data_IF_046232541548
#
_entry.id   IF_046232541548
#
_cell.length_a   1.000
_cell.length_b   1.000
_cell.length_c   1.000
_cell.angle_alpha   90.00
_cell.angle_beta   90.00
_cell.angle_gamma   90.00
#
_symmetry.space_group_name_H-M   'P 1'
#
loop_
_entity.id
_entity.type
_entity.pdbx_description
1 polymer ?
#
# COMPACT_ATOMS: atom_id res chain seq x y z
N UNK A 1 17.07 -21.99 -16.32
CA UNK A 1 16.05 -20.87 -16.50
C UNK A 1 14.77 -21.14 -15.41
N UNK A 2 15.42 -20.68 -13.90
CA UNK A 2 13.90 -20.34 -13.19
C UNK A 2 13.69 -19.15 -13.15
N UNK A 3 12.20 -19.16 -13.67
CA UNK A 3 11.33 -17.63 -13.17
C UNK A 3 11.53 -17.41 -11.72
N UNK A 4 12.39 -16.83 -11.22
CA UNK A 4 12.31 -16.44 -9.99
C UNK A 4 11.19 -14.85 -10.23
N UNK A 5 10.37 -15.29 -10.09
CA UNK A 5 9.25 -14.08 -9.81
C UNK A 5 9.19 -13.95 -8.19
N UNK A 6 9.12 -13.22 -7.18
CA UNK A 6 9.32 -12.83 -5.74
C UNK A 6 7.98 -13.19 -5.57
N UNK A 7 7.55 -13.67 -4.83
CA UNK A 7 6.41 -14.28 -4.04
C UNK A 7 5.03 -13.03 -3.81
N UNK A 8 6.14 -12.08 -3.66
CA UNK A 8 5.16 -10.31 -3.88
C UNK A 8 4.78 -10.18 -4.78
N UNK A 9 5.61 -10.43 -6.09
CA UNK A 9 5.12 -9.99 -7.47
C UNK A 9 3.45 -10.51 -7.73
N UNK A 10 3.94 -12.45 -7.75
CA UNK A 10 2.89 -13.04 -7.88
C UNK A 10 1.19 -12.64 -7.01
N UNK A 11 1.64 -12.37 -5.57
CA UNK A 11 0.58 -11.71 -4.55
C UNK A 11 0.37 -10.75 -5.72
N UNK A 12 0.46 -9.79 -6.07
CA UNK A 12 0.30 -8.25 -6.18
C UNK A 12 -0.20 -9.15 -7.79
N UNK A 13 0.27 -9.40 -8.76
CA UNK A 13 -0.56 -10.13 -9.92
C UNK A 13 -2.10 -10.94 -9.67
N UNK A 14 -2.48 -11.45 -8.63
CA UNK A 14 -3.23 -12.41 -8.20
C UNK A 14 -4.27 -11.39 -7.39
N UNK A 15 -3.45 -10.28 -6.92
CA UNK A 15 -4.34 -9.38 -6.03
C UNK A 15 -5.22 -8.24 -6.84
N UNK A 16 -4.29 -7.66 -7.97
CA UNK A 16 -4.73 -7.13 -9.14
C UNK A 16 -6.15 -7.72 -9.73
N UNK A 17 -6.03 -9.29 -10.64
CA UNK A 17 -6.75 -9.96 -10.81
C UNK A 17 -7.95 -10.16 -10.57
N UNK A 18 -7.69 -10.60 -8.64
CA UNK A 18 -9.09 -10.71 -7.84
C UNK A 18 -9.92 -9.16 -8.06
N UNK A 19 -9.48 -8.21 -7.92
CA UNK A 19 -9.38 -6.60 -7.66
C UNK A 19 -11.01 -6.53 -8.65
N UNK A 20 -10.14 -6.97 -10.00
CA UNK A 20 -11.01 -6.71 -10.99
C UNK A 20 -12.34 -7.70 -11.47
N UNK A 21 -12.16 -8.34 -11.22
CA UNK A 21 -13.59 -9.86 -10.81
C UNK A 21 -14.25 -9.14 -9.74
N UNK A 22 -13.76 -8.74 -9.25
CA UNK A 22 -15.04 -8.40 -7.78
C UNK A 22 -15.48 -7.22 -8.10
N UNK A 23 -14.76 -6.10 -8.43
CA UNK A 23 -15.20 -4.66 -8.43
C UNK A 23 -15.97 -4.92 -10.29
N UNK A 24 -15.45 -5.79 -11.17
CA UNK A 24 -16.51 -5.37 -12.10
C UNK A 24 -17.51 -6.99 -11.64
N UNK A 25 -17.87 -7.57 -11.28
CA UNK A 25 -18.69 -8.26 -11.19
C UNK A 25 -19.65 -7.61 -10.07
N UNK A 26 -19.27 -6.92 -9.21
CA UNK A 26 -20.69 -5.35 -8.31
C UNK A 26 -20.82 -4.85 -9.35
N UNK A 27 -19.90 -4.48 -10.32
CA UNK A 27 -20.64 -3.10 -11.07
C UNK A 27 -21.41 -3.59 -11.79
N UNK A 28 -21.27 -4.83 -12.50
CA UNK A 28 -22.67 -5.17 -13.45
C UNK A 28 -23.31 -5.64 -12.74
N UNK A 29 -23.53 -6.38 -11.71
CA UNK A 29 -24.29 -7.30 -11.08
C UNK A 29 -25.53 -6.27 -9.65
N UNK A 30 -24.59 -5.19 -9.34
CA UNK A 30 -25.51 -4.08 -8.57
C UNK A 30 -25.31 -2.65 -8.97
N UNK A 31 -24.24 -2.31 -9.22
CA UNK A 31 -24.38 -0.45 -9.37
C UNK A 31 -25.08 -0.07 -10.86
N UNK A 32 -24.86 -0.76 -11.77
CA UNK A 32 -25.17 -0.23 -13.42
C UNK A 32 -26.54 -0.56 -13.48
N UNK A 33 -27.33 -1.75 -12.64
CA UNK A 33 -29.01 -2.07 -12.96
C UNK A 33 -29.48 -1.35 -12.43
N UNK A 34 -28.74 -0.88 -10.98
CA UNK A 34 -29.52 0.20 -9.38
C UNK A 34 -29.47 1.64 -10.18
N UNK A 35 -28.35 1.86 -10.90
CA UNK A 35 -28.22 3.03 -11.44
C UNK A 35 -29.45 3.39 -12.85
N UNK A 36 -29.28 2.65 -13.99
CA UNK A 36 -30.39 2.63 -14.73
C UNK A 36 -31.77 2.87 -14.31
N UNK A 37 -32.18 1.92 -13.36
CA UNK A 37 -33.29 1.74 -12.83
C UNK A 37 -33.97 3.18 -12.20
N UNK A 38 -32.91 3.51 -11.14
CA UNK A 38 -33.07 5.15 -10.87
C UNK A 38 -33.12 6.23 -11.55
N UNK A 39 -32.04 6.46 -12.63
CA UNK A 39 -32.46 7.58 -13.77
C UNK A 39 -33.61 7.65 -14.95
N UNK A 40 -34.18 6.06 -14.67
CA UNK A 40 -35.21 5.41 -15.79
C UNK A 40 -36.62 6.50 -14.67
N UNK A 41 -36.57 6.20 -13.47
CA UNK A 41 -37.85 6.79 -12.45
C UNK A 41 -37.37 8.38 -12.31
N UNK A 42 -36.41 8.84 -12.81
CA UNK A 42 -36.10 10.03 -12.81
C UNK A 42 -36.30 10.72 -13.85
N UNK A 43 -36.42 9.87 -14.67
CA UNK A 43 -36.81 10.95 -15.95
C UNK A 43 -37.92 10.26 -15.92
N UNK A 44 -39.48 9.70 -15.87
CA UNK A 44 -40.35 9.77 -15.54
C UNK A 44 -41.21 11.26 -14.75
N UNK A 45 -40.15 10.82 -13.95
CA UNK A 45 -40.88 12.18 -12.70
C UNK A 45 -40.29 13.66 -13.09
N UNK A 46 -39.43 13.68 -13.93
CA UNK A 46 -39.08 15.14 -14.89
C UNK A 46 -40.26 15.08 -16.02
N UNK A 47 -40.85 14.11 -16.30
CA UNK A 47 -41.95 14.02 -17.29
C UNK A 47 -43.52 14.55 -16.99
N UNK A 48 -43.44 14.47 -15.75
CA UNK A 48 -44.58 14.19 -14.88
C UNK A 48 -44.75 15.92 -14.33
N UNK A 49 -43.09 16.70 -13.41
CA UNK A 49 -43.50 17.58 -12.65
C UNK A 49 -42.28 17.88 -13.60
N UNK A 50 -42.00 19.09 -14.46
CA UNK A 50 -40.55 20.00 -14.70
C UNK A 50 -40.21 20.43 -13.49
N UNK A 51 -40.72 20.50 -12.56
CA UNK A 51 -40.30 21.61 -11.32
C UNK A 51 -39.32 20.32 -10.24
N UNK A 52 -39.56 19.23 -10.92
CA UNK A 52 -39.21 18.27 -10.08
C UNK A 52 -37.41 17.92 -10.21
N UNK A 53 -36.67 18.11 -9.01
CA UNK A 53 -35.33 18.22 -8.59
C UNK A 53 -34.90 16.78 -8.30
N UNK A 54 -34.27 16.07 -9.43
CA UNK A 54 -33.69 14.84 -9.25
C UNK A 54 -32.95 14.54 -7.57
N UNK A 55 -32.82 13.69 -6.61
CA UNK A 55 -31.99 13.48 -5.94
C UNK A 55 -31.35 12.71 -6.17
N UNK A 56 -30.18 13.22 -5.45
CA UNK A 56 -28.67 12.59 -6.26
C UNK A 56 -28.39 11.23 -4.99
N UNK A 57 -28.29 9.67 -5.91
CA UNK A 57 -27.95 8.62 -5.49
C UNK A 57 -26.68 8.24 -5.77
N UNK A 58 -26.21 7.62 -5.07
CA UNK A 58 -24.82 6.95 -4.67
C UNK A 58 -24.66 6.19 -6.05
N UNK A 59 -25.41 4.73 -6.32
CA UNK A 59 -25.62 4.36 -7.67
C UNK A 59 -24.85 5.04 -9.06
N UNK A 60 -26.20 5.90 -8.82
CA UNK A 60 -25.73 7.05 -10.37
C UNK A 60 -24.34 7.77 -10.29
N UNK A 61 -23.97 8.02 -8.75
CA UNK A 61 -22.53 9.13 -8.60
C UNK A 61 -21.49 7.84 -8.98
N UNK A 62 -21.54 6.76 -8.78
CA UNK A 62 -20.03 5.92 -8.85
C UNK A 62 -20.62 5.04 -10.73
N UNK A 63 -21.37 4.98 -11.13
CA UNK A 63 -21.43 3.98 -11.97
C UNK A 63 -20.64 4.38 -13.27
N UNK A 64 -20.14 5.05 -13.49
CA UNK A 64 -19.29 5.23 -14.94
C UNK A 64 -17.72 4.52 -14.82
N UNK A 65 -16.88 4.14 -15.73
CA UNK A 65 -15.39 3.93 -15.77
C UNK A 65 -14.63 4.07 -15.31
N UNK A 66 -14.52 5.62 -14.91
CA UNK A 66 -13.25 6.10 -14.20
C UNK A 66 -13.79 5.52 -12.74
N UNK A 67 -14.75 5.64 -11.93
CA UNK A 67 -15.28 5.50 -10.38
C UNK A 67 -14.39 3.95 -10.52
N UNK A 68 -15.08 3.06 -11.29
CA UNK A 68 -15.10 1.24 -11.27
C UNK A 68 -13.55 1.27 -11.86
N UNK A 69 -12.56 2.11 -12.45
CA UNK A 69 -10.89 1.34 -12.17
C UNK A 69 -10.61 2.57 -11.42
N UNK A 70 -11.29 3.08 -10.85
CA UNK A 70 -10.71 3.63 -9.17
C UNK A 70 -10.67 2.75 -8.31
N UNK A 71 -11.83 2.33 -8.07
CA UNK A 71 -12.45 1.13 -7.15
C UNK A 71 -11.52 -0.03 -7.07
N UNK A 72 -10.88 -0.29 -8.33
CA UNK A 72 -10.25 -1.66 -8.40
C UNK A 72 -8.52 -1.17 -8.36
N UNK A 73 -8.02 0.06 -8.22
CA UNK A 73 -6.54 1.10 -8.33
C UNK A 73 -6.61 0.61 -6.29
N UNK A 74 -8.04 0.88 -6.00
CA UNK A 74 -7.84 1.06 -4.69
C UNK A 74 -7.68 -0.14 -3.98
N UNK A 75 -8.53 -1.16 -4.28
CA UNK A 75 -8.63 -2.46 -3.76
C UNK A 75 -7.38 -3.55 -4.03
N UNK A 76 -6.52 -2.77 -5.51
CA UNK A 76 -5.53 -3.66 -5.50
C UNK A 76 -4.68 -2.80 -4.56
N UNK A 77 -4.47 -1.59 -4.47
CA UNK A 77 -3.31 -1.18 -3.47
C UNK A 77 -3.61 -1.79 -2.35
N UNK A 78 -4.44 -1.86 -1.57
CA UNK A 78 -4.94 -2.37 -0.40
C UNK A 78 -4.90 -3.17 -0.02
N UNK A 79 -4.55 -4.52 -1.12
CA UNK A 79 -4.12 -6.10 -0.88
C UNK A 79 -2.95 -5.71 -0.93
N UNK A 80 -2.32 -5.18 -1.73
CA UNK A 80 -0.38 -4.62 -1.61
C UNK A 80 -0.31 -4.12 0.39
N UNK A 81 -0.57 -3.15 0.59
CA UNK A 81 -0.38 -2.64 1.63
C UNK A 81 -1.04 -3.82 2.68
N UNK A 82 -1.57 -4.40 2.75
CA UNK A 82 -2.21 -5.36 3.41
C UNK A 82 -1.43 -6.58 3.64
N UNK A 83 -0.66 -6.61 2.79
CA UNK A 83 0.45 -8.00 3.00
C UNK A 83 1.73 -7.22 3.38
N UNK A 84 2.00 -5.74 3.35
CA UNK A 84 3.10 -6.05 3.37
C UNK A 84 2.74 -5.23 5.58
N UNK A 85 2.21 -4.18 5.60
CA UNK A 85 1.63 -4.36 7.10
C UNK A 85 1.37 -5.65 7.72
N UNK A 86 1.19 -6.84 7.23
CA UNK A 86 1.36 -7.97 8.37
C UNK A 86 3.13 -8.23 7.92
N UNK A 87 3.63 -8.54 7.15
CA UNK A 87 4.64 -8.80 7.12
C UNK A 87 5.86 -8.23 8.19
N UNK A 88 5.41 -6.50 7.95
CA UNK A 88 6.19 -5.74 9.03
C UNK A 88 5.58 -5.74 10.36
N UNK A 89 4.55 -6.27 10.46
CA UNK A 89 4.13 -6.91 12.16
C UNK A 89 4.76 -8.13 12.32
N UNK A 90 5.10 -9.04 11.79
CA UNK A 90 5.72 -10.55 11.99
C UNK A 90 7.14 -9.87 12.44
N UNK A 91 7.77 -9.12 11.66
CA UNK A 91 8.99 -8.27 11.96
C UNK A 91 9.13 -7.69 13.73
N UNK A 92 7.80 -6.74 13.88
CA UNK A 92 8.20 -6.00 15.15
C UNK A 92 7.29 -7.12 16.45
N UNK A 93 6.74 -8.47 16.02
CA UNK A 93 6.50 -9.07 16.92
C UNK A 93 7.89 -9.87 17.32
N UNK A 94 8.77 -10.19 16.69
CA UNK A 94 10.12 -10.47 17.15
C UNK A 94 10.95 -9.54 17.74
N UNK A 95 10.96 -8.11 18.18
CA UNK A 95 11.43 -7.11 18.78
C UNK A 95 11.38 -7.54 20.35
N UNK A 96 9.78 -7.74 20.29
CA UNK A 96 9.54 -8.53 21.54
C UNK A 96 9.63 -9.51 22.00
N UNK A 97 10.86 -10.49 21.35
CA UNK A 97 12.00 -11.60 21.50
C UNK A 97 12.94 -11.39 22.13
N UNK A 98 13.59 -12.04 23.48
CA UNK A 98 14.69 -12.13 23.76
C UNK A 98 15.55 -13.28 23.15
N UNK A 99 16.08 -12.56 21.38
CA UNK A 99 16.96 -13.72 20.60
C UNK A 99 17.94 -13.64 21.26
N UNK A 100 18.64 -13.15 22.08
CA UNK A 100 20.43 -13.47 22.12
C UNK A 100 19.89 -12.97 23.57
N UNK A 101 19.48 -13.91 24.99
CA UNK A 101 19.28 -13.91 26.48
C UNK A 101 20.66 -13.46 26.81
N UNK A 102 21.38 -12.03 26.74
CA UNK A 102 22.39 -11.70 27.55
C UNK A 102 22.04 -11.21 29.14
N UNK A 103 22.67 -11.87 30.45
CA UNK A 103 22.11 -11.42 31.63
C UNK A 103 22.91 -10.04 31.90
N UNK A 104 22.64 -9.31 32.88
CA UNK A 104 22.72 -7.88 33.32
C UNK A 104 24.05 -8.30 33.97
N UNK A 105 25.02 -7.72 33.20
CA UNK A 105 26.43 -7.26 33.35
C UNK A 105 27.46 -8.72 32.79
N UNK A 106 26.93 -9.48 31.87
CA UNK A 106 27.80 -10.32 31.08
C UNK A 106 28.07 -9.48 29.97
N UNK A 107 29.43 -9.81 29.49
CA UNK A 107 29.85 -9.23 28.11
C UNK A 107 30.18 -10.48 27.16
N UNK A 108 29.63 -10.25 26.20
CA UNK A 108 30.08 -10.65 24.70
C UNK A 108 31.70 -10.96 24.48
N UNK A 109 32.88 -11.68 24.53
CA UNK A 109 34.03 -11.82 23.65
C UNK A 109 33.53 -12.26 22.10
N UNK A 110 34.65 -11.84 21.73
CA UNK A 110 34.66 -12.69 20.50
C UNK A 110 34.26 -13.88 20.11
N UNK A 111 34.99 -14.59 21.03
CA UNK A 111 34.94 -16.12 20.87
C UNK A 111 33.12 -16.72 21.36
N UNK A 112 32.95 -15.79 22.10
CA UNK A 112 31.30 -16.61 22.49
C UNK A 112 30.63 -16.30 20.93
N UNK A 113 30.97 -15.03 19.98
CA UNK A 113 29.92 -15.24 19.24
C UNK A 113 30.13 -16.08 18.41
N UNK A 114 30.31 -17.33 18.35
CA UNK A 114 29.77 -18.41 17.38
C UNK A 114 28.40 -19.23 18.30
N UNK A 115 28.78 -19.10 19.53
CA UNK A 115 27.21 -19.29 20.51
C UNK A 115 26.36 -19.09 19.88
N UNK A 116 26.06 -17.30 20.29
CA UNK A 116 25.12 -16.83 20.03
C UNK A 116 24.83 -16.98 18.68
N UNK A 117 25.68 -16.91 17.32
CA UNK A 117 25.05 -17.23 16.28
C UNK A 117 24.47 -18.32 15.71
N UNK A 118 24.95 -19.20 16.65
CA UNK A 118 23.99 -21.40 16.31
C UNK A 118 23.13 -20.61 17.04
N UNK A 119 22.63 -19.95 18.05
CA UNK A 119 21.27 -19.99 18.81
C UNK A 119 20.45 -19.08 17.13
N UNK A 120 20.75 -17.94 16.99
CA UNK A 120 19.97 -17.33 15.54
C UNK A 120 19.62 -17.96 14.40
N UNK A 121 20.90 -19.37 14.49
CA UNK A 121 20.54 -20.51 13.12
C UNK A 121 19.49 -21.10 13.49
N UNK A 122 19.09 -22.07 14.60
CA UNK A 122 18.18 -22.57 14.95
C UNK A 122 16.84 -22.14 14.85
N UNK A 123 16.67 -20.65 14.56
CA UNK A 123 15.30 -20.04 14.46
C UNK A 123 14.85 -20.66 13.35
N UNK A 124 13.51 -20.84 13.03
CA UNK A 124 12.95 -21.18 11.46
C UNK A 124 13.51 -20.33 10.56
N UNK A 125 13.48 -21.26 9.01
CA UNK A 125 13.97 -20.36 8.20
C UNK A 125 13.46 -19.13 7.32
N UNK A 126 11.86 -18.94 7.82
CA UNK A 126 11.37 -17.60 7.27
C UNK A 126 11.60 -16.41 8.69
N UNK A 127 11.87 -16.50 9.77
CA UNK A 127 12.55 -15.89 10.89
C UNK A 127 13.30 -15.55 10.40
N UNK A 128 14.45 -16.36 9.98
CA UNK A 128 15.94 -15.95 10.00
C UNK A 128 16.05 -15.36 8.65
N UNK A 129 15.46 -14.84 7.91
CA UNK A 129 15.72 -14.05 6.95
C UNK A 129 14.87 -12.41 7.26
N UNK A 130 14.16 -12.57 7.59
CA UNK A 130 13.46 -11.25 9.14
C UNK A 130 14.74 -10.48 9.40
N UNK A 131 14.71 -8.72 9.14
CA UNK A 131 15.60 -7.69 9.79
C UNK A 131 16.35 -8.13 10.62
N UNK A 132 15.93 -8.32 11.79
CA UNK A 132 16.57 -8.35 12.94
C UNK A 132 17.14 -9.44 13.51
N UNK A 133 17.17 -11.05 13.01
CA UNK A 133 18.04 -12.03 13.03
C UNK A 133 18.91 -12.07 11.88
N UNK A 134 19.10 -11.46 10.85
CA UNK A 134 19.70 -11.06 9.76
C UNK A 134 20.81 -9.92 10.31
N UNK A 135 20.32 -9.11 10.98
CA UNK A 135 20.90 -8.15 11.87
C UNK A 135 21.95 -8.69 12.64
N UNK A 136 21.40 -9.42 13.88
CA UNK A 136 21.97 -9.82 15.01
C UNK A 136 23.05 -11.05 14.45
N UNK A 137 22.70 -11.57 13.48
CA UNK A 137 23.84 -12.77 12.77
C UNK A 137 24.88 -12.02 12.52
N UNK A 138 24.45 -10.77 11.31
CA UNK A 138 25.86 -10.26 10.56
C UNK A 138 26.51 -10.03 11.82
N UNK A 139 26.23 -8.78 12.96
CA UNK A 139 26.50 -8.01 13.72
C UNK A 139 27.56 -8.66 14.39
N UNK A 140 27.34 -10.64 14.53
CA UNK A 140 28.02 -11.47 15.83
C UNK A 140 29.18 -12.05 14.96
N UNK A 141 28.92 -12.30 13.51
CA UNK A 141 29.79 -12.73 12.69
C UNK A 141 30.64 -11.92 12.45
N UNK A 142 30.67 -10.84 12.49
CA UNK A 142 31.69 -9.27 11.98
C UNK A 142 32.49 -9.69 13.32
N UNK A 143 31.47 -9.52 14.66
CA UNK A 143 32.32 -9.67 15.86
C UNK A 143 33.64 -10.39 15.70
N UNK A 144 33.21 -12.52 15.60
CA UNK A 144 33.83 -12.89 15.71
C UNK A 144 34.95 -12.97 14.79
N UNK A 145 34.80 -12.15 14.10
CA UNK A 145 35.90 -12.28 12.61
C UNK A 145 36.87 -11.04 12.98
N UNK A 146 36.81 -10.04 13.31
CA UNK A 146 37.28 -8.10 13.22
C UNK A 146 38.11 -8.10 14.90
N UNK A 147 37.46 -8.65 15.92
CA UNK A 147 37.20 -8.47 17.06
C UNK A 147 37.47 -6.98 17.44
N UNK A 148 36.42 -6.26 16.70
CA UNK A 148 36.51 -4.58 16.83
C UNK A 148 34.92 -4.63 16.46
N UNK A 149 34.57 -3.50 17.69
CA UNK A 149 33.17 -3.39 18.12
C UNK A 149 32.13 -2.13 17.25
N UNK A 150 33.59 -1.29 16.48
CA UNK A 150 33.24 -0.15 15.64
C UNK A 150 32.71 -0.97 14.15
N UNK A 151 33.60 -1.98 13.91
CA UNK A 151 33.35 -2.52 12.66
C UNK A 151 32.09 -3.31 12.89
N UNK A 152 31.37 -3.44 13.56
CA UNK A 152 29.93 -4.22 14.12
C UNK A 152 29.07 -3.26 13.70
N UNK A 153 29.30 -2.43 14.15
CA UNK A 153 28.67 -1.02 14.52
C UNK A 153 28.11 -0.55 13.25
N UNK A 154 29.20 -0.11 12.44
CA UNK A 154 29.80 0.41 10.79
C UNK A 154 28.74 -0.91 10.13
N UNK A 155 28.91 -2.11 10.08
CA UNK A 155 28.31 -3.34 9.30
C UNK A 155 27.01 -3.32 9.60
N UNK A 156 26.35 -3.37 10.69
CA UNK A 156 25.26 -3.21 11.39
C UNK A 156 24.15 -2.20 10.58
N UNK A 157 24.58 -1.14 10.89
CA UNK A 157 24.24 0.31 10.15
C UNK A 157 23.69 0.42 8.38
N UNK A 158 25.31 -0.75 8.04
CA UNK A 158 24.54 -0.40 6.60
C UNK A 158 23.83 -0.77 6.26
N UNK A 159 23.54 -2.23 6.88
CA UNK A 159 22.55 -3.55 6.91
C UNK A 159 21.43 -3.37 6.95
N UNK A 160 21.00 -2.24 8.32
CA UNK A 160 19.87 -1.65 8.50
C UNK A 160 19.36 -0.71 7.43
N UNK A 161 20.32 0.21 6.86
CA UNK A 161 20.05 1.36 5.94
C UNK A 161 19.47 0.82 4.68
N UNK A 162 20.54 -0.44 4.56
CA UNK A 162 20.08 -1.00 2.98
C UNK A 162 18.82 -1.41 3.03
N UNK A 163 17.89 -2.14 4.69
CA UNK A 163 16.69 -2.83 4.60
C UNK A 163 15.80 -1.41 4.47
N UNK A 164 16.50 -0.46 5.27
CA UNK A 164 15.42 0.77 5.09
C UNK A 164 15.09 1.32 3.47
N UNK A 165 16.51 1.45 2.38
CA UNK A 165 15.91 1.65 1.37
C UNK A 165 15.46 0.37 0.43
N UNK A 166 15.38 -1.07 0.90
CA UNK A 166 15.00 -1.91 0.06
C UNK A 166 12.77 -1.47 0.41
N UNK A 167 12.77 -1.30 1.72
CA UNK A 167 11.20 -0.83 1.96
C UNK A 167 10.79 0.26 1.15
N UNK A 168 11.57 1.41 1.26
CA UNK A 168 11.26 2.57 0.88
C UNK A 168 10.98 2.67 -1.08
N UNK A 169 11.67 1.20 -2.05
CA UNK A 169 11.97 1.46 -3.59
C UNK A 169 10.52 0.36 -3.01
N UNK A 170 9.68 -0.40 -2.54
CA UNK A 170 9.06 -1.59 -2.77
C UNK A 170 7.64 -0.97 -2.19
N UNK A 171 7.80 0.65 -1.71
CA UNK A 171 6.63 1.05 -1.60
C UNK A 171 6.16 2.34 -2.90
N UNK A 172 7.03 1.52 -3.79
CA UNK A 172 7.33 3.06 -5.44
C UNK A 172 5.49 2.03 -5.62
N UNK A 173 5.37 1.39 -5.71
CA UNK A 173 4.29 0.92 -6.59
C UNK A 173 2.70 1.31 -6.11
N UNK A 174 3.05 1.09 -4.70
CA UNK A 174 2.03 1.90 -4.27
C UNK A 174 1.57 3.57 -4.23
N UNK A 175 2.94 4.20 -4.38
CA UNK A 175 2.75 5.52 -4.56
C UNK A 175 2.02 5.94 -6.16
N UNK A 176 2.74 5.26 -7.09
CA UNK A 176 2.29 4.89 -8.09
C UNK A 176 1.18 4.84 -8.58
N UNK A 177 0.77 3.64 -8.16
CA UNK A 177 -0.84 3.37 -7.83
C UNK A 177 -2.05 5.00 -7.20
N UNK A 178 -1.22 4.91 -6.11
CA UNK A 178 -2.31 6.60 -5.20
C UNK A 178 -2.16 7.94 -6.29
N UNK A 179 -1.26 8.11 -6.75
CA UNK A 179 -0.30 9.37 -8.19
C UNK A 179 -1.95 9.20 -9.34
N UNK A 180 -1.96 7.43 -10.01
CA UNK A 180 -2.93 7.22 -10.88
C UNK A 180 -4.27 7.49 -10.73
N UNK A 181 -4.94 7.16 -9.41
CA UNK A 181 -5.80 7.72 -9.19
C UNK A 181 -6.55 8.78 -9.54
N UNK A 182 -6.15 9.78 -9.08
CA UNK A 182 -6.23 11.12 -9.12
C UNK A 182 -6.17 11.33 -10.81
N UNK A 183 -5.32 11.24 -11.90
CA UNK A 183 -5.08 11.20 -13.15
C UNK A 183 -6.49 10.62 -13.95
N UNK A 184 -6.87 9.53 -13.10
CA UNK A 184 -8.42 8.67 -13.96
C UNK A 184 -9.41 9.41 -14.02
N UNK A 185 -10.24 10.35 -12.55
CA UNK A 185 -10.42 11.32 -12.23
C UNK A 185 -10.20 12.52 -13.73
N UNK A 186 -9.05 12.83 -13.36
CA UNK A 186 -9.24 13.89 -14.47
C UNK A 186 -8.97 13.55 -16.04
N UNK A 187 -9.38 12.00 -16.26
CA UNK A 187 -9.43 11.79 -17.39
C UNK A 187 -10.77 11.85 -17.91
N UNK A 188 -11.41 11.03 -17.08
CA UNK A 188 -13.28 10.97 -16.95
C UNK A 188 -13.80 12.75 -16.90
N UNK A 189 -12.99 13.78 -16.13
CA UNK A 189 -13.37 15.20 -16.28
C UNK A 189 -13.27 15.70 -17.92
N UNK A 190 -12.10 15.30 -18.35
CA UNK A 190 -11.68 15.33 -19.85
C UNK A 190 -12.82 14.96 -20.85
N UNK A 191 -13.08 13.59 -20.74
CA UNK A 191 -13.77 13.17 -21.23
C UNK A 191 -15.54 14.17 -21.60
N UNK A 192 -16.04 13.68 -19.81
CA UNK A 192 -17.17 14.46 -19.90
C UNK A 192 -17.87 15.84 -20.16
N UNK A 193 -16.62 16.80 -20.01
CA UNK A 193 -16.24 18.30 -20.65
C UNK A 193 -16.11 18.02 -21.93
N UNK A 194 -15.40 17.04 -22.32
CA UNK A 194 -15.21 16.72 -23.76
C UNK A 194 -16.51 16.51 -24.67
N UNK A 195 -17.24 15.50 -24.00
CA UNK A 195 -19.04 15.55 -24.72
C UNK A 195 -19.82 16.42 -24.43
N UNK A 196 -19.76 17.26 -23.57
CA UNK A 196 -20.61 18.14 -23.41
C UNK A 196 -20.03 19.44 -24.03
N UNK A 197 -19.19 19.76 -24.47
CA UNK A 197 -18.83 20.50 -25.63
C UNK A 197 -19.46 20.52 -27.06
N UNK A 198 -19.42 18.69 -27.40
CA UNK A 198 -19.62 18.24 -28.28
C UNK A 198 -21.46 18.51 -28.72
N UNK A 199 -22.18 18.59 -27.35
CA UNK A 199 -23.64 18.85 -27.67
C UNK A 199 -23.64 20.61 -27.51
N UNK A 200 -22.72 21.41 -27.47
CA UNK A 200 -23.07 23.10 -27.16
C UNK A 200 -24.34 22.82 -28.31
N UNK A 201 -24.40 23.10 -29.46
CA UNK A 201 -25.27 23.10 -30.47
C UNK A 201 -27.02 23.19 -29.89
N UNK A 202 -26.86 22.38 -29.02
CA UNK A 202 -28.16 21.37 -28.92
C UNK A 202 -28.73 22.17 -27.49
N UNK A 203 -27.68 22.57 -26.81
CA UNK A 203 -28.28 23.42 -25.69
C UNK A 203 -28.36 24.97 -25.95
N UNK A 204 -27.76 25.65 -27.08
CA UNK A 204 -27.87 26.81 -27.69
C UNK A 204 -29.67 26.79 -28.22
N UNK A 205 -30.33 25.53 -28.86
CA UNK A 205 -31.52 25.32 -29.35
C UNK A 205 -32.24 24.96 -28.31
N UNK A 206 -31.65 25.26 -27.01
CA UNK A 206 -33.01 24.79 -25.70
C UNK A 206 -32.69 23.74 -25.29
N UNK A 207 -31.99 22.74 -26.05
CA UNK A 207 -31.57 21.13 -25.17
C UNK A 207 -30.42 21.30 -24.25
N UNK A 208 -30.30 21.37 -22.77
CA UNK A 208 -29.50 21.50 -22.06
C UNK A 208 -29.11 19.42 -21.26
N UNK A 209 -30.40 19.13 -21.49
CA UNK A 209 -30.03 17.67 -20.79
C UNK A 209 -28.99 16.87 -20.99
N UNK A 210 -28.48 17.04 -22.11
CA UNK A 210 -27.36 15.74 -22.37
C UNK A 210 -26.02 17.09 -22.15
N UNK A 211 -25.64 18.01 -22.22
CA UNK A 211 -24.76 19.07 -21.26
C UNK A 211 -24.75 18.44 -19.86
N UNK A 212 -26.01 18.21 -19.54
CA UNK A 212 -25.94 18.13 -17.94
C UNK A 212 -25.35 17.07 -17.24
N UNK A 213 -25.89 16.41 -18.08
CA UNK A 213 -25.47 14.47 -17.66
C UNK A 213 -23.94 14.44 -18.13
N UNK A 214 -23.39 15.12 -19.18
CA UNK A 214 -21.76 15.07 -19.38
C UNK A 214 -20.91 15.57 -18.52
N UNK A 215 -21.44 16.50 -18.14
CA UNK A 215 -20.65 18.04 -16.38
C UNK A 215 -21.27 16.56 -15.40
N UNK A 216 -22.12 16.24 -15.46
CA UNK A 216 -22.37 15.02 -14.23
C UNK A 216 -21.13 14.04 -14.09
N UNK A 217 -21.21 13.49 -15.11
CA UNK A 217 -20.08 12.45 -15.16
C UNK A 217 -18.73 12.94 -15.08
N UNK A 218 -18.07 14.11 -15.46
CA UNK A 218 -17.27 14.97 -15.21
C UNK A 218 -16.48 15.05 -13.72
N UNK A 219 -17.56 15.62 -12.94
CA UNK A 219 -17.58 16.06 -11.76
C UNK A 219 -17.83 15.05 -11.01
N UNK A 220 -18.99 13.48 -10.92
CA UNK A 220 -18.61 12.72 -10.04
C UNK A 220 -17.33 12.12 -10.44
N UNK A 221 -16.78 11.74 -11.81
CA UNK A 221 -15.32 11.35 -12.14
C UNK A 221 -14.11 11.83 -10.90
N UNK A 222 -13.96 12.92 -10.58
CA UNK A 222 -12.73 13.60 -10.00
C UNK A 222 -13.27 13.90 -8.26
N UNK A 223 -14.82 13.82 -8.08
CA UNK A 223 -15.41 13.94 -7.07
C UNK A 223 -14.89 12.21 -6.31
N UNK A 224 -14.92 11.57 -6.91
CA UNK A 224 -14.67 9.54 -6.51
C UNK A 224 -13.33 9.55 -6.45
N UNK A 225 -12.48 10.31 -7.18
CA UNK A 225 -10.84 10.29 -7.68
C UNK A 225 -10.67 10.17 -6.59
N UNK A 226 -10.69 11.58 -5.70
CA UNK A 226 -10.04 12.84 -5.19
C UNK A 226 -9.93 11.80 -3.49
N UNK A 227 -11.51 11.58 -3.19
CA UNK A 227 -11.73 10.72 -2.36
C UNK A 227 -11.07 9.57 -2.33
N UNK A 228 -11.24 8.86 -2.56
CA UNK A 228 -10.64 7.55 -3.03
C UNK A 228 -8.58 8.06 -2.47
N UNK A 229 -8.34 8.85 -3.34
CA UNK A 229 -6.75 9.30 -3.27
C UNK A 229 -6.65 9.89 -2.18
N UNK A 230 -7.17 10.47 -1.65
CA UNK A 230 -7.56 11.18 0.39
C UNK A 230 -7.10 10.17 1.12
N UNK A 231 -8.19 8.91 1.15
CA UNK A 231 -8.36 7.79 1.95
C UNK A 231 -6.98 7.10 1.56
N UNK A 232 -6.34 6.72 0.59
CA UNK A 232 -5.23 5.69 0.21
C UNK A 232 -4.18 6.26 0.37
N UNK A 233 -3.82 7.70 0.17
CA UNK A 233 -2.96 8.50 0.55
C UNK A 233 -2.53 8.02 2.04
N UNK A 234 -3.41 8.52 3.42
CA UNK A 234 -3.40 8.88 4.38
C UNK A 234 -3.00 7.20 4.69
N UNK A 235 -3.69 5.73 4.01
CA UNK A 235 -3.28 4.70 4.46
C UNK A 235 -1.38 4.54 3.97
N UNK A 236 -1.16 4.61 2.83
CA UNK A 236 0.26 4.72 2.23
C UNK A 236 0.93 5.56 3.40
N UNK A 237 0.58 6.48 4.14
CA UNK A 237 1.40 7.21 4.93
C UNK A 237 1.55 6.68 6.33
N UNK A 238 0.67 5.59 6.77
CA UNK A 238 0.46 4.63 8.19
C UNK A 238 1.58 3.64 7.80
N UNK A 239 1.32 3.28 6.56
CA UNK A 239 2.21 1.76 6.26
C UNK A 239 3.51 2.70 6.66
N UNK A 240 4.21 3.75 5.33
CA UNK A 240 5.53 4.36 5.89
C UNK A 240 6.01 4.14 7.02
N UNK A 241 4.99 4.97 7.73
CA UNK A 241 5.68 5.49 8.93
C UNK A 241 5.44 4.06 10.04
N UNK A 242 4.91 2.88 9.70
CA UNK A 242 5.15 1.42 10.43
C UNK A 242 6.48 1.27 10.09
N UNK A 243 7.02 1.18 8.79
CA UNK A 243 7.52 0.58 8.25
C UNK A 243 9.19 1.73 8.63
N UNK A 244 8.97 2.62 8.72
CA UNK A 244 10.52 3.72 9.44
C UNK A 244 10.40 3.36 10.64
N UNK A 245 9.24 3.00 11.19
CA UNK A 245 9.15 2.63 13.26
C UNK A 245 10.25 1.27 12.97
N UNK A 246 9.36 0.55 12.44
CA UNK A 246 10.46 -1.25 12.43
C UNK A 246 11.63 -0.89 12.23
N UNK A 247 12.09 -0.28 11.53
CA UNK A 247 13.98 0.50 11.69
C UNK A 247 14.06 0.69 12.16
N UNK A 248 13.95 1.81 12.99
CA UNK A 248 14.38 2.22 13.81
C UNK A 248 14.66 1.58 15.36
N UNK A 249 13.35 1.14 15.53
CA UNK A 249 13.62 -0.06 16.52
C UNK A 249 14.39 -1.52 16.52
N UNK A 250 14.43 -1.83 15.08
CA UNK A 250 15.50 -2.70 14.78
C UNK A 250 17.13 -2.46 15.23
N UNK A 251 17.43 -1.24 14.75
CA UNK A 251 18.40 -0.60 14.97
C UNK A 251 18.91 -0.25 16.70
N UNK A 252 18.13 0.33 17.15
CA UNK A 252 17.61 0.30 18.42
C UNK A 252 18.28 -1.13 19.58
N UNK A 253 16.90 -1.83 19.06
CA UNK A 253 17.48 -3.15 19.32
C UNK A 253 18.73 -4.00 19.73
N UNK A 254 19.37 -4.13 17.85
CA UNK A 254 20.71 -4.05 17.90
C UNK A 254 21.98 -3.42 19.04
N UNK A 255 21.97 -2.49 18.74
CA UNK A 255 22.63 -1.50 19.47
C UNK A 255 22.60 -1.88 20.99
N UNK A 256 21.43 -1.72 21.91
CA UNK A 256 20.83 -1.68 22.91
C UNK A 256 21.43 -3.44 24.22
N UNK A 257 20.71 -4.16 23.16
CA UNK A 257 20.54 -6.06 23.19
C UNK A 257 22.27 -6.46 22.86
N UNK A 258 22.54 -5.95 21.95
CA UNK A 258 23.77 -6.88 21.48
C UNK A 258 24.75 -6.03 21.83
N UNK A 259 24.74 -4.84 21.21
CA UNK A 259 26.62 -3.85 20.27
C UNK A 259 27.17 -3.25 22.23
N UNK A 260 26.15 -2.96 22.73
CA UNK A 260 26.91 -2.31 23.75
C UNK A 260 27.29 -3.57 24.74
N UNK A 261 26.74 -4.39 24.73
CA UNK A 261 27.62 -5.57 25.75
C UNK A 261 28.43 -6.38 25.24
N UNK A 262 29.33 -5.73 23.52
CA UNK A 262 30.53 -6.60 23.47
C UNK A 262 31.90 -5.73 24.09
N UNK A 263 32.76 -6.57 24.09
CA UNK A 263 34.22 -6.12 24.50
C UNK A 263 35.41 -6.64 23.69
N UNK A 264 36.12 -5.67 23.12
CA UNK A 264 37.11 -6.29 22.33
C UNK A 264 38.37 -6.20 23.65
N UNK A 265 39.46 -7.15 23.70
CA UNK A 265 40.31 -7.43 24.14
C UNK A 265 41.55 -6.01 24.12
#
# INVERSE_FOLDING_TARGET
MKSNFSNEFVFQLFSLIIAIIVVHAFYVGVVRPNAAAIEEEQQILIAEDPDYIPERSVFVIIKDFEQEACFILMFWALGIMGFKAWSAKQERDLLELDLVPIAEGVRILPDDSREYSRQLQTLPDLQRRLLLPRALLAALQRFGATRNVQDVSSSTNTLVSMEAERLESELSMIRYIAWAIPSVGFIGTVRGIGAALGLAHRAVDGDISGVTQSLGTAFNSTFIALLISIFLMFLVHQLQLLQERLIFDAESYVDQNLIRHMQAD
#
